data_IF_411942583251
#
_entry.id   IF_411942583251
#
_cell.length_a   1.000
_cell.length_b   1.000
_cell.length_c   1.000
_cell.angle_alpha   90.00
_cell.angle_beta   90.00
_cell.angle_gamma   90.00
#
_symmetry.space_group_name_H-M   'P 1'
#
loop_
_entity.id
_entity.type
_entity.pdbx_description
1 polymer ?
#
# COMPACT_ATOMS: atom_id res chain seq x y z
N UNK A 1 -30.68 41.01 -29.76
CA UNK A 1 -30.25 39.58 -30.17
C UNK A 1 -29.38 38.96 -29.97
N UNK A 2 -28.35 39.59 -29.59
CA UNK A 2 -26.73 39.28 -29.31
C UNK A 2 -26.79 38.22 -27.92
N UNK A 3 -27.31 38.86 -26.57
CA UNK A 3 -27.53 38.27 -25.21
C UNK A 3 -27.98 36.97 -25.68
N UNK A 4 -29.15 36.49 -26.34
CA UNK A 4 -29.66 35.27 -26.69
C UNK A 4 -29.02 34.31 -26.80
N UNK A 5 -27.45 34.28 -27.52
CA UNK A 5 -27.15 33.42 -28.12
C UNK A 5 -25.82 32.72 -27.22
N UNK A 6 -25.28 33.87 -26.11
CA UNK A 6 -24.50 33.74 -25.11
C UNK A 6 -25.14 32.84 -24.13
N UNK A 7 -26.39 33.55 -23.75
CA UNK A 7 -26.58 32.32 -22.91
C UNK A 7 -26.98 31.13 -23.34
N UNK A 8 -27.36 30.78 -24.68
CA UNK A 8 -26.91 28.99 -24.97
C UNK A 8 -25.74 28.77 -25.60
N UNK A 9 -24.53 29.32 -25.54
CA UNK A 9 -23.47 28.37 -25.44
C UNK A 9 -22.66 28.39 -23.97
N UNK A 10 -23.30 29.06 -22.80
CA UNK A 10 -22.88 28.20 -21.67
C UNK A 10 -24.03 27.27 -21.37
N UNK A 11 -24.71 27.44 -21.68
CA UNK A 11 -25.42 26.09 -21.48
C UNK A 11 -25.54 25.00 -22.31
N UNK A 12 -24.30 24.59 -23.66
CA UNK A 12 -24.13 23.69 -24.20
C UNK A 12 -22.49 23.24 -23.61
N UNK A 13 -21.61 24.16 -22.97
CA UNK A 13 -20.60 24.21 -22.44
C UNK A 13 -20.78 23.43 -21.28
N UNK A 14 -21.90 23.73 -20.40
CA UNK A 14 -22.16 23.30 -18.94
C UNK A 14 -22.63 21.60 -19.26
N UNK A 15 -23.10 21.54 -20.34
CA UNK A 15 -23.81 20.57 -20.88
C UNK A 15 -22.76 18.90 -21.59
N UNK A 16 -21.96 19.85 -21.67
CA UNK A 16 -20.92 19.18 -22.77
C UNK A 16 -19.39 18.80 -20.93
N UNK A 17 -19.77 19.62 -20.30
CA UNK A 17 -18.53 19.13 -19.25
C UNK A 17 -19.67 18.09 -18.36
N UNK A 18 -20.97 17.70 -18.30
CA UNK A 18 -21.84 16.98 -17.83
C UNK A 18 -21.44 15.61 -18.32
N UNK A 19 -21.38 15.81 -19.66
CA UNK A 19 -21.53 14.44 -20.18
C UNK A 19 -19.77 13.79 -20.21
N UNK A 20 -18.89 14.52 -19.98
CA UNK A 20 -17.43 13.98 -20.01
C UNK A 20 -17.18 13.30 -18.77
N UNK A 21 -17.59 13.35 -17.64
CA UNK A 21 -17.87 12.50 -16.46
C UNK A 21 -18.28 11.45 -16.62
N UNK A 22 -19.04 11.02 -16.68
CA UNK A 22 -20.43 9.90 -17.44
C UNK A 22 -19.68 8.99 -18.64
N UNK A 23 -18.50 9.00 -19.02
CA UNK A 23 -17.56 8.69 -19.65
C UNK A 23 -16.38 7.83 -19.37
N UNK A 24 -15.97 8.31 -18.00
CA UNK A 24 -14.96 7.96 -17.15
C UNK A 24 -15.13 6.51 -17.08
N UNK A 25 -14.71 5.47 -17.55
CA UNK A 25 -14.91 3.89 -16.55
C UNK A 25 -13.64 3.91 -16.31
N UNK A 26 -13.40 3.96 -14.96
CA UNK A 26 -11.95 3.70 -14.21
C UNK A 26 -12.08 2.43 -14.38
N UNK A 27 -10.86 1.71 -14.73
CA UNK A 27 -10.25 0.27 -15.16
C UNK A 27 -10.17 0.13 -13.16
N UNK A 28 -10.77 -0.64 -12.50
CA UNK A 28 -9.97 -1.12 -11.85
C UNK A 28 -8.99 -2.50 -12.21
N UNK A 29 -7.82 -2.70 -11.71
CA UNK A 29 -6.56 -3.47 -12.30
C UNK A 29 -6.72 -4.68 -11.14
N UNK A 30 -7.46 -5.55 -11.41
CA UNK A 30 -7.28 -6.74 -11.20
C UNK A 30 -6.51 -7.44 -10.58
N UNK A 31 -5.06 -7.01 -9.98
CA UNK A 31 -4.35 -7.55 -8.45
C UNK A 31 -4.83 -8.19 -7.88
N UNK A 32 -4.85 -10.26 -8.36
CA UNK A 32 -4.72 -11.13 -7.08
C UNK A 32 -3.83 -10.39 -6.05
N UNK A 33 -2.30 -10.19 -6.23
CA UNK A 33 -1.42 -10.29 -5.44
C UNK A 33 -1.17 -9.03 -4.68
N UNK A 34 -1.75 -8.25 -4.78
CA UNK A 34 -1.82 -6.59 -3.75
C UNK A 34 -1.73 -7.33 -2.40
N UNK A 35 -1.95 -8.54 -2.00
CA UNK A 35 -1.09 -8.77 -0.26
C UNK A 35 -0.45 -8.69 -0.30
N UNK A 36 0.49 -9.10 -1.25
CA UNK A 36 2.07 -9.11 -1.06
C UNK A 36 2.93 -7.86 -1.02
N UNK A 37 1.95 -7.10 -1.33
CA UNK A 37 2.68 -5.67 -1.19
C UNK A 37 2.48 -4.80 -0.34
N UNK A 38 2.63 -5.77 1.01
CA UNK A 38 2.32 -4.83 2.68
C UNK A 38 3.42 -4.44 2.96
N UNK A 39 3.70 -3.17 3.27
CA UNK A 39 4.99 -2.82 4.31
C UNK A 39 5.35 -3.07 5.63
N UNK A 40 6.46 -3.70 6.02
CA UNK A 40 6.79 -4.06 7.49
C UNK A 40 7.29 -2.69 8.17
N UNK A 41 6.37 -2.70 9.32
CA UNK A 41 6.89 -2.17 10.32
C UNK A 41 5.73 -0.65 10.71
N UNK A 42 5.24 -0.24 11.93
CA UNK A 42 4.45 0.61 11.89
C UNK A 42 4.54 2.19 11.02
N UNK A 43 5.59 2.73 10.86
CA UNK A 43 6.35 3.19 9.74
C UNK A 43 5.95 3.10 8.45
N UNK A 44 5.21 2.24 7.91
CA UNK A 44 5.23 2.05 6.39
C UNK A 44 3.41 1.99 6.41
N UNK A 45 2.65 1.91 7.48
CA UNK A 45 1.57 2.65 7.40
C UNK A 45 1.24 3.62 7.63
N UNK A 46 1.85 4.37 8.74
CA UNK A 46 1.79 5.67 8.93
C UNK A 46 1.89 6.35 7.60
N UNK A 47 2.90 6.35 6.72
CA UNK A 47 3.37 6.93 5.63
C UNK A 47 2.97 6.16 4.39
N UNK A 48 1.71 5.35 4.34
CA UNK A 48 0.97 5.20 3.20
C UNK A 48 2.18 4.39 2.30
N UNK A 49 3.00 3.57 2.81
CA UNK A 49 4.06 2.56 2.28
C UNK A 49 5.51 3.49 1.53
N UNK A 50 5.38 4.49 1.82
CA UNK A 50 6.13 5.55 1.11
C UNK A 50 7.64 5.80 2.24
N UNK A 51 7.93 4.47 2.43
CA UNK A 51 9.08 4.13 3.11
C UNK A 51 10.76 3.99 2.73
N UNK A 52 10.58 3.34 1.17
CA UNK A 52 11.57 2.86 0.76
C UNK A 52 13.08 3.46 0.99
N UNK A 53 12.88 4.75 0.72
CA UNK A 53 14.21 5.65 1.50
C UNK A 53 14.28 5.76 1.95
N UNK A 54 13.51 5.72 3.28
CA UNK A 54 13.60 6.53 5.03
C UNK A 54 13.54 5.33 5.82
N UNK A 55 13.60 4.15 5.64
CA UNK A 55 13.50 3.52 6.82
C UNK A 55 15.18 2.50 7.39
N UNK A 56 15.57 3.06 8.15
CA UNK A 56 16.42 2.76 8.63
C UNK A 56 16.49 1.46 9.91
N UNK A 57 15.49 0.86 9.91
CA UNK A 57 14.97 0.20 10.84
C UNK A 57 15.27 -1.72 10.96
N UNK A 58 15.16 -2.19 11.62
CA UNK A 58 15.31 -3.86 11.62
C UNK A 58 13.98 -4.09 10.39
N UNK A 59 13.01 -3.53 10.15
CA UNK A 59 12.06 -3.78 8.91
C UNK A 59 12.66 -3.40 7.91
N UNK A 60 13.80 -2.77 7.81
CA UNK A 60 14.46 -2.59 6.13
C UNK A 60 14.59 -3.27 5.07
N UNK A 61 15.08 -4.63 6.54
CA UNK A 61 14.75 -6.03 5.49
C UNK A 61 13.79 -6.55 4.43
N UNK A 62 12.89 -6.18 4.95
CA UNK A 62 11.84 -6.72 3.49
C UNK A 62 11.63 -4.96 2.78
N UNK A 63 11.46 -4.02 3.48
CA UNK A 63 11.12 -2.85 2.73
C UNK A 63 11.85 -2.29 1.56
N UNK A 64 13.32 -2.39 2.11
CA UNK A 64 14.19 -1.75 1.61
C UNK A 64 15.99 -2.29 1.99
N UNK A 65 17.03 -3.63 1.85
CA UNK A 65 17.83 -3.89 2.60
C UNK A 65 19.08 -2.79 2.21
N UNK A 66 18.77 -2.17 1.60
CA UNK A 66 20.37 -0.96 1.60
C UNK A 66 20.01 -0.31 2.81
N UNK A 67 18.94 0.17 3.36
CA UNK A 67 18.77 1.14 4.14
C UNK A 67 19.39 0.42 5.42
N UNK A 68 19.31 -1.04 5.71
CA UNK A 68 20.36 -1.16 6.72
C UNK A 68 21.57 -0.73 7.40
N UNK A 69 22.37 -0.75 6.22
CA UNK A 69 23.71 -0.20 6.26
C UNK A 69 23.87 1.49 7.09
N UNK A 70 23.08 1.85 6.56
CA UNK A 70 22.52 3.64 7.33
C UNK A 70 21.84 3.29 8.89
N UNK A 71 21.68 2.21 9.51
CA UNK A 71 21.20 2.24 10.61
C UNK A 71 22.30 2.33 11.44
N UNK A 72 21.42 3.42 12.66
CA UNK A 72 22.34 4.47 13.65
C UNK A 72 22.47 3.30 14.92
N UNK A 73 21.87 2.65 14.71
CA UNK A 73 22.29 1.20 16.39
C UNK A 73 22.55 -0.05 15.82
N UNK A 74 23.67 -0.53 16.38
CA UNK A 74 24.48 -2.11 16.07
C UNK A 74 23.34 -2.94 16.24
N UNK A 75 22.99 -2.89 16.78
CA UNK A 75 21.66 -4.10 16.66
C UNK A 75 20.36 -3.72 16.81
N UNK A 76 19.53 -4.17 15.94
CA UNK A 76 17.95 -3.41 16.11
C UNK A 76 16.80 -5.17 16.46
N UNK A 77 15.91 -4.93 16.69
CA UNK A 77 14.76 -6.31 16.76
C UNK A 77 13.86 -5.33 16.44
N UNK A 78 12.98 -6.34 15.55
CA UNK A 78 11.59 -6.21 15.16
C UNK A 78 10.34 -7.01 15.28
N UNK A 79 9.27 -6.56 15.69
CA UNK A 79 8.01 -7.79 15.86
C UNK A 79 6.81 -7.08 14.77
N UNK A 80 6.09 -7.73 14.17
CA UNK A 80 5.06 -6.97 13.79
C UNK A 80 4.04 -8.13 13.17
N UNK A 81 2.80 -8.11 13.75
CA UNK A 81 1.41 -8.94 13.15
C UNK A 81 0.71 -8.69 12.41
N UNK A 82 0.56 -8.81 11.40
CA UNK A 82 -0.42 -7.67 10.60
C UNK A 82 -1.59 -9.29 10.12
N UNK A 83 -2.70 -8.48 10.14
CA UNK A 83 -3.80 -9.64 9.87
C UNK A 83 -4.84 -8.56 8.55
N UNK A 84 -4.80 -8.67 7.64
CA UNK A 84 -5.56 -7.96 6.52
C UNK A 84 -6.80 -8.99 5.65
N UNK A 85 -7.90 -8.74 5.43
CA UNK A 85 -9.12 -9.09 4.48
C UNK A 85 -9.35 -10.01 5.49
N UNK A 86 -10.14 -9.26 6.94
CA UNK A 86 -10.95 -10.02 7.68
C UNK A 86 -10.22 -11.42 7.95
N UNK A 87 -8.95 -11.38 8.51
CA UNK A 87 -7.95 -12.40 9.02
C UNK A 87 -7.53 -13.96 7.52
N UNK A 88 -7.70 -13.63 6.92
CA UNK A 88 -7.86 -14.29 5.14
C UNK A 88 -6.13 -14.34 4.53
N UNK A 89 -5.40 -13.02 5.54
CA UNK A 89 -4.11 -13.23 5.58
C UNK A 89 -3.54 -12.78 6.36
N UNK A 90 -2.63 -13.43 6.75
CA UNK A 90 -1.49 -12.80 8.13
C UNK A 90 0.06 -13.26 8.21
N UNK A 91 0.46 -11.85 8.28
CA UNK A 91 1.62 -11.70 7.58
C UNK A 91 2.63 -11.24 9.17
N UNK A 92 3.62 -12.60 9.53
CA UNK A 92 3.59 -12.11 10.76
C UNK A 92 5.49 -11.86 10.34
N UNK A 93 6.32 -11.14 11.21
CA UNK A 93 7.29 -10.67 10.64
C UNK A 93 8.30 -10.58 12.39
N UNK A 94 9.74 -11.00 12.56
CA UNK A 94 10.05 -11.53 13.55
C UNK A 94 11.62 -10.77 12.63
N UNK A 95 12.65 -10.10 12.84
CA UNK A 95 14.07 -9.68 12.36
C UNK A 95 15.04 -9.59 13.63
N UNK A 96 15.97 -9.89 13.85
CA UNK A 96 17.26 -9.36 14.83
C UNK A 96 18.46 -9.08 13.72
N UNK A 97 18.77 -7.63 13.73
CA UNK A 97 19.46 -7.25 12.80
C UNK A 97 21.01 -7.02 13.57
N UNK A 98 21.75 -7.34 12.92
CA UNK A 98 23.14 -6.62 13.71
C UNK A 98 23.90 -6.01 12.46
N UNK A 99 24.86 -4.95 12.68
CA UNK A 99 25.38 -3.88 11.47
C UNK A 99 26.43 -4.92 10.88
N UNK A 100 26.46 -5.85 10.81
CA UNK A 100 27.50 -7.49 9.54
C UNK A 100 26.44 -8.72 9.54
N UNK A 101 25.36 -8.58 10.36
CA UNK A 101 24.88 -10.04 10.22
C UNK A 101 23.32 -9.64 10.07
N UNK A 102 22.55 -10.53 9.30
CA UNK A 102 20.57 -10.12 9.27
C UNK A 102 20.45 -11.78 9.69
N UNK A 103 19.66 -12.11 10.71
CA UNK A 103 18.92 -12.93 11.21
C UNK A 103 17.50 -12.80 10.98
N UNK A 104 16.75 -13.66 10.23
CA UNK A 104 15.72 -13.14 9.61
C UNK A 104 14.43 -14.32 9.73
N UNK A 105 12.81 -13.62 10.02
CA UNK A 105 11.90 -14.77 10.10
C UNK A 105 10.89 -14.33 9.35
N UNK A 106 9.94 -14.60 8.13
CA UNK A 106 8.60 -14.34 7.63
C UNK A 106 8.09 -15.54 7.85
N UNK A 107 6.89 -15.03 8.05
CA UNK A 107 5.95 -16.28 8.13
C UNK A 107 4.48 -15.52 7.22
N UNK A 108 4.13 -15.93 6.31
CA UNK A 108 2.92 -15.35 5.60
C UNK A 108 2.34 -16.71 5.85
N UNK A 109 1.15 -16.96 6.35
CA UNK A 109 -0.11 -17.56 6.70
C UNK A 109 -1.15 -17.41 5.92
N UNK A 110 -1.59 -18.25 5.13
CA UNK A 110 -2.93 -17.51 4.25
C UNK A 110 -3.55 -18.85 5.12
N UNK A 111 -4.86 -18.18 5.83
CA UNK A 111 -5.91 -19.14 6.35
C UNK A 111 -6.97 -19.40 5.38
N UNK A 112 -6.79 -20.60 4.64
CA UNK A 112 -7.54 -21.47 3.82
C UNK A 112 -9.31 -21.44 4.83
N UNK A 113 -9.79 -20.17 5.08
CA UNK A 113 -11.41 -19.53 5.44
C UNK A 113 -12.07 -19.48 3.90
N UNK A 114 -12.03 -20.68 3.31
CA UNK A 114 -13.55 -20.49 1.94
C UNK A 114 -14.65 -21.52 3.01
N UNK A 115 -15.12 -20.77 4.19
CA UNK A 115 -16.39 -21.31 5.05
C UNK A 115 -17.24 -20.56 3.94
N UNK A 116 -17.95 -21.41 2.93
CA UNK A 116 -19.16 -21.29 2.05
C UNK A 116 -20.24 -21.05 3.13
N UNK A 117 -20.80 -19.80 3.22
CA UNK A 117 -22.19 -19.75 3.65
C UNK A 117 -22.97 -19.66 2.55
N UNK A 118 -24.05 -20.36 2.25
CA UNK A 118 -24.95 -20.81 0.95
C UNK A 118 -24.46 -20.30 0.11
#
# INVERSE_FOLDING_TARGET
>A
MQNFYGAMQKLILSFSMLISTWCLQAQALKYSNIFLDQPVGARGYGMANAIVASDYSAFSTLNNPAGLMLAPHNIQAGYMHAERFASLVKLDFMGLTFKTKTIQWWLYRFSLWCRRHT
#
